data_IF_478400036353
#
_entry.id   IF_478400036353
#
_cell.length_a   1.000
_cell.length_b   1.000
_cell.length_c   1.000
_cell.angle_alpha   90.00
_cell.angle_beta   90.00
_cell.angle_gamma   90.00
#
_symmetry.space_group_name_H-M   'P 1'
#
loop_
_entity.id
_entity.type
_entity.pdbx_description
1 polymer ?
#
# COMPACT_ATOMS: atom_id res chain seq x y z
N UNK A 1 23.21 -24.54 13.97
CA UNK A 1 23.23 -24.56 12.47
C UNK A 1 23.60 -23.70 11.44
N UNK A 2 23.54 -23.76 10.37
CA UNK A 2 24.16 -22.49 9.31
C UNK A 2 22.49 -22.22 8.72
N UNK A 3 22.68 -20.55 8.55
CA UNK A 3 21.22 -20.13 8.27
C UNK A 3 21.16 -20.44 6.63
N UNK A 4 19.88 -20.82 6.42
CA UNK A 4 19.59 -21.32 4.64
C UNK A 4 19.33 -19.83 4.23
N UNK A 5 20.06 -19.69 3.21
CA UNK A 5 19.80 -18.73 2.46
C UNK A 5 19.06 -18.77 1.04
N UNK A 6 17.95 -18.25 0.47
CA UNK A 6 16.80 -18.21 -0.22
C UNK A 6 17.07 -17.15 -1.30
N UNK A 7 17.39 -17.37 -2.31
CA UNK A 7 17.27 -16.44 -3.43
C UNK A 7 15.51 -15.55 -3.79
N UNK A 8 15.25 -14.64 -3.61
CA UNK A 8 13.95 -14.70 -4.02
C UNK A 8 13.53 -14.81 -5.28
N UNK A 9 14.40 -15.25 -6.03
CA UNK A 9 14.22 -15.41 -7.52
C UNK A 9 13.76 -16.47 -8.02
N UNK A 10 14.30 -17.64 -7.13
CA UNK A 10 13.56 -18.96 -7.10
C UNK A 10 12.68 -19.26 -6.49
N UNK A 11 11.78 -18.16 -5.51
CA UNK A 11 10.32 -18.73 -5.11
C UNK A 11 9.11 -18.35 -6.07
N UNK A 12 8.49 -19.46 -6.35
CA UNK A 12 7.56 -19.56 -7.23
C UNK A 12 5.72 -19.03 -6.86
N UNK A 13 5.67 -19.03 -5.68
CA UNK A 13 4.46 -18.47 -4.83
C UNK A 13 4.70 -18.78 -3.60
N UNK A 14 3.82 -18.12 -2.71
CA UNK A 14 3.35 -18.25 -1.11
C UNK A 14 1.73 -18.91 -1.03
N UNK A 15 1.68 -20.22 -0.08
CA UNK A 15 0.70 -21.33 -0.03
C UNK A 15 0.04 -21.23 1.33
N UNK A 16 -0.77 -20.35 1.57
CA UNK A 16 -2.06 -20.41 2.97
C UNK A 16 -2.68 -20.83 2.79
N UNK A 17 -3.67 -20.54 3.77
CA UNK A 17 -4.96 -21.42 4.26
C UNK A 17 -5.80 -22.69 4.04
N UNK A 18 -6.28 -23.64 3.32
CA UNK A 18 -6.39 -24.65 3.29
C UNK A 18 -5.30 -25.66 2.65
N UNK A 19 -4.64 -25.32 1.41
CA UNK A 19 -3.92 -25.23 0.60
C UNK A 19 -2.26 -25.20 1.45
N UNK A 20 -2.12 -24.63 2.59
CA UNK A 20 -0.91 -24.49 3.20
C UNK A 20 -1.24 -25.74 4.55
N UNK A 21 -2.73 -25.98 4.93
CA UNK A 21 -2.86 -27.04 5.76
C UNK A 21 -3.03 -28.28 5.40
N UNK A 22 -3.18 -28.63 4.02
CA UNK A 22 -2.85 -29.49 2.99
C UNK A 22 -1.68 -29.91 2.98
N UNK A 23 -0.56 -29.20 2.92
CA UNK A 23 1.16 -28.87 2.47
C UNK A 23 1.41 -29.75 3.78
N UNK A 24 1.05 -29.11 5.35
CA UNK A 24 1.65 -29.84 6.40
C UNK A 24 1.15 -31.65 6.95
N UNK A 25 -0.31 -31.74 6.12
CA UNK A 25 -0.03 -33.08 6.86
C UNK A 25 0.09 -33.84 5.64
N UNK A 26 0.56 -33.72 4.23
CA UNK A 26 1.49 -34.31 3.35
C UNK A 26 2.94 -34.61 4.03
N UNK A 27 3.75 -33.40 4.63
CA UNK A 27 4.90 -33.23 4.91
C UNK A 27 5.33 -34.13 6.63
N UNK A 28 4.24 -33.60 7.20
CA UNK A 28 4.70 -33.97 8.92
C UNK A 28 3.81 -35.02 9.32
N UNK A 29 2.69 -35.66 8.11
CA UNK A 29 1.78 -36.83 8.69
C UNK A 29 0.88 -36.22 9.67
N UNK A 30 1.12 -34.99 10.19
CA UNK A 30 -0.03 -34.84 11.19
C UNK A 30 -1.56 -34.88 10.75
N UNK A 31 -2.24 -35.85 11.79
CA UNK A 31 -3.49 -36.12 10.83
C UNK A 31 -4.27 -34.86 12.26
N UNK A 32 -4.46 -33.80 11.41
CA UNK A 32 -5.60 -32.34 12.03
C UNK A 32 -6.60 -33.02 12.70
N UNK A 33 -6.83 -32.83 13.65
CA UNK A 33 -8.22 -33.22 14.51
C UNK A 33 -9.30 -32.46 13.58
N UNK A 34 -10.17 -33.32 13.49
CA UNK A 34 -11.74 -32.72 12.76
C UNK A 34 -12.10 -31.87 13.65
N UNK A 35 -11.92 -31.65 14.87
CA UNK A 35 -12.07 -30.61 16.05
C UNK A 35 -11.65 -29.73 16.54
N UNK A 36 -10.02 -29.57 16.05
CA UNK A 36 -9.37 -28.31 17.16
C UNK A 36 -8.92 -27.39 15.99
N UNK A 37 -9.95 -26.60 16.15
CA UNK A 37 -10.07 -25.02 15.58
C UNK A 37 -9.15 -25.10 13.90
N UNK A 38 -9.76 -25.11 13.06
CA UNK A 38 -9.58 -25.38 11.57
C UNK A 38 -9.60 -23.69 11.18
N UNK A 39 -9.03 -22.98 11.60
CA UNK A 39 -9.12 -21.33 11.17
C UNK A 39 -7.57 -21.01 12.29
N UNK A 40 -7.43 -21.07 13.17
CA UNK A 40 -6.63 -20.98 14.09
C UNK A 40 -5.56 -21.53 13.36
N UNK A 41 -5.07 -22.70 13.34
CA UNK A 41 -3.59 -23.64 12.59
C UNK A 41 -3.86 -23.19 11.08
N UNK A 42 -4.77 -22.66 10.72
CA UNK A 42 -4.75 -21.70 8.81
C UNK A 42 -4.47 -20.64 9.02
N UNK A 43 -3.91 -19.65 10.55
CA UNK A 43 -3.19 -18.15 10.45
C UNK A 43 -2.21 -18.49 11.26
N UNK A 44 -1.58 -19.84 11.72
CA UNK A 44 -0.56 -19.86 12.04
C UNK A 44 0.93 -20.14 11.26
N UNK A 45 0.49 -19.87 10.07
CA UNK A 45 2.05 -20.33 8.97
C UNK A 45 1.36 -20.39 7.43
N UNK A 46 2.54 -20.51 6.72
CA UNK A 46 2.56 -20.50 5.72
C UNK A 46 3.63 -21.34 4.72
N UNK A 47 3.52 -21.75 3.66
CA UNK A 47 4.32 -22.18 2.59
C UNK A 47 5.03 -21.50 1.74
N UNK A 48 6.35 -21.79 1.29
CA UNK A 48 7.11 -21.51 0.31
C UNK A 48 7.21 -22.32 -0.80
N UNK A 49 7.00 -22.14 -2.16
CA UNK A 49 7.54 -22.73 -3.04
C UNK A 49 8.26 -22.34 -3.83
N UNK A 50 9.27 -23.38 -4.49
CA UNK A 50 10.24 -22.83 -5.04
C UNK A 50 9.85 -23.19 -6.52
N UNK A 51 10.88 -22.69 -7.60
CA UNK A 51 10.71 -23.02 -9.24
C UNK A 51 11.74 -25.02 -9.15
N UNK A 52 12.80 -24.90 -8.83
CA UNK A 52 13.52 -26.03 -9.18
C UNK A 52 13.45 -27.40 -7.45
N UNK A 53 12.56 -27.17 -6.74
CA UNK A 53 12.24 -27.93 -5.57
C UNK A 53 10.99 -28.56 -5.13
N UNK A 54 10.50 -29.67 -5.06
CA UNK A 54 9.69 -30.60 -5.24
C UNK A 54 8.98 -30.60 -3.45
N UNK A 55 9.68 -30.18 -2.44
CA UNK A 55 9.22 -29.69 -1.30
C UNK A 55 9.16 -28.46 -1.04
N UNK A 56 7.58 -27.69 -1.05
CA UNK A 56 7.77 -26.10 0.22
C UNK A 56 8.63 -26.19 0.96
N UNK A 57 8.93 -25.00 1.57
CA UNK A 57 9.34 -24.63 2.86
C UNK A 57 8.20 -24.37 3.60
N UNK A 58 7.98 -24.60 4.46
CA UNK A 58 6.01 -24.58 5.70
C UNK A 58 7.23 -23.89 6.85
N UNK A 59 6.56 -22.82 7.03
CA UNK A 59 7.10 -22.06 7.98
C UNK A 59 6.03 -21.85 8.49
N UNK A 60 6.20 -21.54 10.40
CA UNK A 60 5.37 -21.26 11.40
C UNK A 60 5.51 -20.38 12.65
N UNK A 61 4.63 -19.65 12.63
CA UNK A 61 5.27 -18.54 14.35
C UNK A 61 3.26 -18.75 14.91
N UNK A 62 3.96 -18.27 16.80
CA UNK A 62 2.66 -18.26 17.13
C UNK A 62 2.28 -17.44 17.30
N UNK A 63 2.28 -16.12 16.53
CA UNK A 63 1.82 -14.55 16.40
C UNK A 63 0.81 -14.31 14.98
N UNK A 64 0.06 -14.52 14.99
CA UNK A 64 -0.69 -13.72 13.04
C UNK A 64 -0.38 -12.94 12.55
N UNK A 65 0.02 -12.15 14.01
CA UNK A 65 0.75 -10.47 13.01
C UNK A 65 1.91 -10.95 12.24
N UNK A 66 2.55 -11.65 12.74
CA UNK A 66 3.96 -11.67 12.32
C UNK A 66 3.75 -12.57 11.32
N UNK A 67 2.57 -13.50 11.14
CA UNK A 67 2.45 -14.36 9.81
C UNK A 67 2.16 -13.24 9.01
N UNK A 68 1.18 -12.74 9.14
CA UNK A 68 0.76 -11.53 8.00
C UNK A 68 1.65 -10.80 7.46
N UNK A 69 2.35 -9.95 8.12
CA UNK A 69 3.68 -9.27 7.91
C UNK A 69 4.43 -10.35 6.66
N UNK A 70 5.17 -11.60 6.96
CA UNK A 70 5.95 -12.00 6.37
C UNK A 70 5.16 -12.32 5.21
N UNK A 71 3.63 -12.92 4.93
CA UNK A 71 3.55 -13.08 3.54
C UNK A 71 3.12 -11.78 2.85
N UNK A 72 2.58 -10.69 3.47
CA UNK A 72 2.56 -9.34 2.75
C UNK A 72 4.13 -8.97 2.13
N UNK A 73 5.10 -8.81 3.11
CA UNK A 73 6.39 -8.66 2.59
C UNK A 73 6.99 -9.79 1.56
N UNK A 74 6.58 -11.19 1.42
CA UNK A 74 6.59 -11.74 0.51
C UNK A 74 6.22 -11.44 -1.14
N UNK A 75 5.06 -11.14 -0.79
CA UNK A 75 4.35 -10.72 -1.74
C UNK A 75 4.44 -9.61 -2.56
N UNK A 76 4.88 -8.89 -2.19
CA UNK A 76 5.78 -7.47 -2.14
C UNK A 76 7.27 -7.70 -2.95
N UNK A 77 7.89 -8.67 -2.14
CA UNK A 77 9.03 -8.93 -3.11
C UNK A 77 8.77 -9.92 -4.59
N UNK A 78 7.65 -10.25 -4.59
CA UNK A 78 7.33 -11.37 -5.90
C UNK A 78 6.29 -10.22 -6.93
N UNK A 79 5.98 -8.87 -6.53
CA UNK A 79 5.91 -7.85 -7.54
C UNK A 79 4.12 -8.00 -7.50
N UNK A 80 3.22 -9.10 -6.35
CA UNK A 80 1.93 -8.72 -5.95
C UNK A 80 1.50 -7.62 -5.19
N UNK A 81 0.82 -7.00 -5.75
CA UNK A 81 0.39 -5.79 -5.41
C UNK A 81 -0.79 -6.07 -4.28
N UNK A 82 -0.44 -6.91 -3.22
CA UNK A 82 -1.27 -7.38 -2.22
C UNK A 82 -1.19 -5.89 -1.18
N UNK A 83 -2.07 -4.82 -1.26
CA UNK A 83 -1.62 -3.58 -0.49
C UNK A 83 -3.07 -4.53 0.51
N UNK A 84 -2.59 -3.92 1.85
CA UNK A 84 -3.87 -3.98 3.42
C UNK A 84 -4.22 -2.89 3.36
N UNK A 85 -5.92 -3.31 2.70
CA UNK A 85 -6.85 -2.13 2.49
C UNK A 85 -6.99 -1.40 3.74
N UNK A 86 -7.45 -1.82 4.82
CA UNK A 86 -7.60 -1.41 6.33
C UNK A 86 -6.12 -0.63 6.46
N UNK A 87 -5.05 -0.47 6.03
CA UNK A 87 -4.16 -0.04 6.08
C UNK A 87 -3.53 1.29 4.89
N UNK A 88 -4.49 0.89 3.81
CA UNK A 88 -4.31 2.19 2.86
C UNK A 88 -5.94 3.35 2.87
N UNK A 89 -7.16 2.48 3.14
CA UNK A 89 -7.85 3.31 4.06
C UNK A 89 -7.43 4.59 5.19
N UNK A 90 -6.92 3.97 6.15
CA UNK A 90 -6.32 4.60 7.72
C UNK A 90 -5.93 5.24 7.18
N UNK A 91 -4.54 5.42 6.07
CA UNK A 91 -3.67 6.65 5.80
C UNK A 91 -4.32 7.33 4.82
N UNK A 92 -5.07 6.95 4.42
CA UNK A 92 -5.81 7.87 2.87
C UNK A 92 -6.81 8.85 3.69
N UNK A 93 -7.67 8.45 5.10
CA UNK A 93 -8.77 8.89 5.39
C UNK A 93 -7.80 10.12 6.19
N UNK A 94 -6.71 9.77 7.15
CA UNK A 94 -6.05 10.50 7.40
C UNK A 94 -5.11 11.81 6.34
N UNK A 95 -4.64 11.78 5.40
CA UNK A 95 -4.03 12.38 4.45
C UNK A 95 -5.48 13.07 3.96
N UNK A 96 -6.72 12.61 3.20
CA UNK A 96 -8.26 13.56 3.49
C UNK A 96 -7.90 14.84 4.60
N UNK A 97 -7.90 14.13 6.12
CA UNK A 97 -8.55 14.67 6.60
C UNK A 97 -7.74 16.19 6.86
N UNK A 98 -6.15 16.05 6.45
CA UNK A 98 -5.40 16.57 6.87
C UNK A 98 -5.41 18.16 5.88
N UNK A 99 -5.91 17.87 4.67
CA UNK A 99 -5.82 18.35 3.49
C UNK A 99 -6.93 19.07 3.63
N UNK A 100 -8.54 18.87 4.23
CA UNK A 100 -9.91 19.12 4.68
C UNK A 100 -9.95 19.98 5.82
N UNK A 101 -8.54 20.41 6.63
CA UNK A 101 -8.38 21.03 7.45
C UNK A 101 -8.54 23.13 7.33
N UNK A 102 -8.36 23.13 6.24
CA UNK A 102 -8.83 24.59 6.22
C UNK A 102 -10.25 24.48 5.47
N UNK A 103 -11.07 23.34 4.91
CA UNK A 103 -11.98 23.57 4.23
C UNK A 103 -13.55 23.10 5.18
N UNK A 104 -13.79 24.48 5.56
CA UNK A 104 -14.80 24.33 6.68
C UNK A 104 -16.17 24.23 5.66
N UNK A 105 -16.57 24.38 4.68
CA UNK A 105 -17.50 23.59 4.14
C UNK A 105 -17.37 23.25 2.83
N UNK A 106 -17.25 21.67 2.24
CA UNK A 106 -16.99 21.23 0.90
C UNK A 106 -18.39 21.65 -0.01
N UNK A 107 -17.81 22.08 -1.24
CA UNK A 107 -18.85 22.81 -2.19
C UNK A 107 -19.30 20.98 -2.50
N UNK A 108 -20.82 21.14 -2.68
CA UNK A 108 -21.98 19.85 -2.75
C UNK A 108 -21.56 19.48 -4.13
N UNK A 109 -21.32 21.11 -5.10
CA UNK A 109 -21.92 21.23 -6.47
C UNK A 109 -20.46 21.26 -7.01
N UNK A 110 -19.93 20.84 -8.07
CA UNK A 110 -18.66 21.13 -9.13
C UNK A 110 -18.78 22.39 -9.59
N UNK A 111 -17.71 23.34 -8.97
CA UNK A 111 -17.43 25.03 -8.87
C UNK A 111 -17.26 24.97 -10.58
N UNK A 112 -17.93 26.04 -10.64
CA UNK A 112 -18.14 26.38 -12.31
C UNK A 112 -16.79 27.30 -12.62
N UNK A 113 -16.08 26.08 -13.78
CA UNK A 113 -14.58 27.69 -13.99
C UNK A 113 -15.14 28.58 -14.92
N UNK A 114 -14.77 29.45 -14.29
CA UNK A 114 -14.61 30.84 -15.43
C UNK A 114 -14.10 30.73 -16.56
N UNK A 115 -14.47 31.13 -17.38
CA UNK A 115 -13.69 31.34 -19.00
C UNK A 115 -12.49 32.24 -18.96
N UNK A 116 -11.56 32.31 -19.17
CA UNK A 116 -9.98 32.77 -18.94
C UNK A 116 -10.27 34.27 -19.13
N UNK A 117 -9.67 35.08 -18.29
CA UNK A 117 -9.57 36.49 -18.64
C UNK A 117 -9.17 36.75 -20.09
N UNK A 118 -9.80 37.85 -20.95
CA UNK A 118 -9.44 38.06 -22.21
C UNK A 118 -7.94 38.94 -22.43
N UNK A 119 -7.91 39.72 -21.24
CA UNK A 119 -6.22 40.23 -20.94
C UNK A 119 -5.47 39.32 -19.78
N UNK A 120 -4.38 39.41 -20.45
CA UNK A 120 -3.86 39.36 -18.63
C UNK A 120 -2.69 40.39 -18.17
N UNK A 121 -3.66 41.02 -17.99
CA UNK A 121 -3.01 43.06 -17.50
C UNK A 121 -3.20 43.12 -16.24
N UNK A 122 -2.12 41.87 -15.24
CA UNK A 122 -2.51 41.85 -13.86
C UNK A 122 -2.14 43.33 -12.94
N UNK A 123 -1.81 44.35 -13.80
CA UNK A 123 -1.01 45.71 -13.29
C UNK A 123 -2.33 46.42 -13.62
N UNK A 124 -2.98 46.53 -12.66
CA UNK A 124 -4.01 48.22 -13.29
C UNK A 124 -3.33 49.27 -13.67
N UNK A 125 -4.12 50.14 -14.50
CA UNK A 125 -3.27 50.99 -15.13
C UNK A 125 -2.78 52.38 -14.18
N UNK A 126 -3.66 52.68 -13.37
CA UNK A 126 -2.63 52.74 -11.93
C UNK A 126 -1.92 53.45 -11.34
N UNK A 127 -1.18 51.84 -12.19
CA UNK A 127 0.65 52.02 -11.63
C UNK A 127 0.93 51.91 -12.70
N UNK A 128 0.55 51.70 -14.08
CA UNK A 128 1.29 51.87 -15.59
C UNK A 128 1.49 53.12 -15.42
N UNK A 129 3.00 53.88 -14.73
CA UNK A 129 3.40 54.73 -14.79
C UNK A 129 4.18 54.80 -16.91
N UNK A 130 3.60 55.77 -16.86
CA UNK A 130 3.71 56.51 -18.05
C UNK A 130 5.14 56.66 -18.58
N UNK A 131 6.11 56.64 -19.43
CA UNK A 131 7.80 56.89 -19.28
C UNK A 131 7.98 58.35 -19.16
N UNK A 132 7.25 59.08 -19.46
CA UNK A 132 7.01 60.33 -18.83
C UNK A 132 6.46 60.83 -17.85
N UNK A 133 6.47 60.24 -17.01
CA UNK A 133 5.95 59.92 -15.05
C UNK A 133 7.34 60.12 -14.78
N UNK A 134 7.47 59.14 -14.53
CA UNK A 134 8.78 58.34 -14.22
C UNK A 134 10.39 59.12 -14.78
N UNK A 135 10.19 59.87 -15.69
CA UNK A 135 11.15 61.22 -16.29
C UNK A 135 10.98 62.37 -15.09
N UNK A 136 9.72 62.52 -14.45
CA UNK A 136 9.38 63.89 -13.57
C UNK A 136 9.34 63.52 -12.38
N UNK A 137 9.13 62.04 -11.93
CA UNK A 137 9.81 62.05 -10.47
C UNK A 137 10.90 61.94 -10.20
N UNK A 138 12.27 62.00 -11.19
CA UNK A 138 13.33 62.04 -10.88
C UNK A 138 14.71 63.37 -10.53
N UNK A 139 14.16 64.11 -10.50
CA UNK A 139 14.24 65.31 -10.68
C UNK A 139 14.03 66.22 -9.72
#
# INVERSE_FOLDING_TARGET
>A
MHPITVPISDIKRIVTGSEYSETVVQQIGMKLSKKSSSHLFLKQGFSVEFKDQSEPLTLAADDEDVVLQWIDGLNLLLGFEHLNEKEINRLLDLEVRIRLLNVLNPPTNSPQIPELPKTFEWIPDKYHKSPQRMLNDAY
#
